data_IF_662147760316
#
_entry.id   IF_662147760316
#
_cell.length_a   1.000
_cell.length_b   1.000
_cell.length_c   1.000
_cell.angle_alpha   90.00
_cell.angle_beta   90.00
_cell.angle_gamma   90.00
#
_symmetry.space_group_name_H-M   'P 1'
#
loop_
_entity.id
_entity.type
_entity.pdbx_description
1 polymer ?
2 non-polymer ?
3 water ?
#
# COMPACT_ATOMS: atom_id res chain seq x y z
N UNK A 8 -21.70 -3.79 -15.15
CA UNK A 8 -21.53 -5.19 -14.78
C UNK A 8 -20.51 -5.34 -13.66
N UNK A 9 -20.95 -5.79 -12.48
CA UNK A 9 -20.04 -5.90 -11.35
C UNK A 9 -19.00 -7.00 -11.51
N UNK A 10 -17.79 -6.76 -10.99
CA UNK A 10 -16.69 -7.71 -11.03
C UNK A 10 -17.02 -8.98 -10.24
N UNK A 11 -16.57 -10.15 -10.71
CA UNK A 11 -16.79 -11.42 -10.00
C UNK A 11 -15.53 -11.86 -9.21
N UNK A 12 -14.72 -10.88 -8.82
CA UNK A 12 -13.43 -11.05 -8.17
C UNK A 12 -13.60 -11.05 -6.68
N UNK A 13 -13.13 -12.12 -6.01
CA UNK A 13 -13.23 -12.18 -4.55
C UNK A 13 -12.37 -11.07 -3.95
N UNK A 14 -12.98 -10.25 -3.11
CA UNK A 14 -12.31 -9.13 -2.48
C UNK A 14 -12.88 -8.96 -1.11
N UNK A 15 -12.08 -8.39 -0.20
CA UNK A 15 -12.57 -8.09 1.13
C UNK A 15 -11.78 -6.95 1.68
N UNK A 16 -12.40 -6.13 2.52
CA UNK A 16 -11.68 -5.06 3.22
C UNK A 16 -12.43 -4.95 4.57
N UNK A 17 -11.86 -5.52 5.64
CA UNK A 17 -12.53 -5.51 6.95
C UNK A 17 -11.78 -4.59 7.91
N UNK A 18 -12.48 -4.03 8.88
CA UNK A 18 -11.88 -2.99 9.73
C UNK A 18 -11.97 -3.35 11.22
N UNK A 19 -11.07 -2.80 12.06
CA UNK A 19 -11.14 -3.09 13.50
C UNK A 19 -12.44 -2.50 14.05
N UNK A 20 -13.10 -3.25 14.94
CA UNK A 20 -14.30 -2.76 15.60
C UNK A 20 -13.78 -1.77 16.61
N UNK A 21 -14.10 -0.48 16.48
CA UNK A 21 -13.59 0.50 17.44
C UNK A 21 -14.24 0.45 18.82
N UNK A 22 -15.34 -0.30 18.96
CA UNK A 22 -16.00 -0.43 20.26
C UNK A 22 -15.24 -1.42 21.16
N UNK A 23 -14.65 -2.48 20.54
CA UNK A 23 -13.92 -3.55 21.19
C UNK A 23 -12.50 -3.18 21.64
N UNK A 24 -12.37 -2.15 22.48
CA UNK A 24 -11.05 -1.73 23.01
C UNK A 24 -10.40 -2.89 23.78
N UNK A 25 -9.11 -3.12 23.57
CA UNK A 25 -8.41 -4.22 24.22
C UNK A 25 -8.53 -5.54 23.48
N UNK A 26 -9.00 -5.49 22.22
CA UNK A 26 -9.19 -6.68 21.37
C UNK A 26 -9.05 -6.24 19.90
N UNK A 27 -8.83 -7.18 18.97
CA UNK A 27 -8.76 -6.82 17.56
C UNK A 27 -9.79 -7.63 16.86
N UNK A 28 -11.00 -7.10 16.77
CA UNK A 28 -12.07 -7.83 16.13
C UNK A 28 -12.34 -7.19 14.78
N UNK A 29 -12.27 -7.98 13.74
CA UNK A 29 -12.51 -7.50 12.39
C UNK A 29 -14.02 -7.43 12.13
N UNK A 30 -14.46 -6.38 11.43
CA UNK A 30 -15.86 -6.23 11.04
C UNK A 30 -16.04 -6.00 9.56
N UNK A 31 -17.05 -6.61 8.98
CA UNK A 31 -17.53 -6.30 7.62
C UNK A 31 -18.85 -5.48 7.75
N UNK A 32 -19.57 -5.63 8.91
CA UNK A 32 -20.78 -4.93 9.28
C UNK A 32 -20.33 -3.66 9.96
N UNK A 33 -19.81 -2.77 9.12
CA UNK A 33 -19.32 -1.46 9.53
C UNK A 33 -19.26 -0.61 8.25
N UNK A 34 -19.37 0.70 8.39
CA UNK A 34 -19.27 1.62 7.24
C UNK A 34 -17.94 1.44 6.51
N UNK A 35 -17.98 1.45 5.17
CA UNK A 35 -16.79 1.38 4.34
C UNK A 35 -15.95 0.09 4.57
N UNK A 36 -16.64 -1.00 4.97
CA UNK A 36 -16.02 -2.33 5.10
C UNK A 36 -16.83 -3.24 4.18
N UNK A 37 -16.21 -4.27 3.62
CA UNK A 37 -16.92 -5.14 2.69
C UNK A 37 -16.37 -6.53 2.58
N UNK A 38 -17.23 -7.40 2.05
CA UNK A 38 -16.95 -8.75 1.65
C UNK A 38 -17.62 -8.87 0.28
N UNK A 39 -16.93 -9.40 -0.73
CA UNK A 39 -17.55 -9.55 -2.04
C UNK A 39 -17.15 -10.83 -2.72
N UNK A 40 -18.09 -11.40 -3.49
CA UNK A 40 -17.90 -12.56 -4.34
C UNK A 40 -17.38 -13.83 -3.62
N UNK A 41 -18.04 -14.20 -2.53
CA UNK A 41 -17.76 -15.41 -1.77
C UNK A 41 -16.84 -15.31 -0.56
N UNK A 42 -16.16 -14.16 -0.37
CA UNK A 42 -15.27 -14.02 0.78
C UNK A 42 -16.12 -13.93 2.02
N UNK A 43 -15.81 -14.75 3.05
CA UNK A 43 -16.56 -14.73 4.30
C UNK A 43 -15.69 -14.27 5.46
N UNK A 44 -16.29 -13.74 6.51
CA UNK A 44 -15.58 -13.38 7.72
C UNK A 44 -16.19 -14.32 8.77
N UNK A 45 -15.41 -15.31 9.23
CA UNK A 45 -15.88 -16.30 10.19
C UNK A 45 -14.88 -16.44 11.33
N UNK A 46 -15.32 -16.20 12.58
CA UNK A 46 -14.49 -16.30 13.79
C UNK A 46 -13.22 -15.44 13.67
N UNK A 47 -13.39 -14.18 13.25
CA UNK A 47 -12.29 -13.20 13.08
C UNK A 47 -11.34 -13.52 11.94
N UNK A 48 -11.69 -14.45 11.05
CA UNK A 48 -10.81 -14.82 9.95
C UNK A 48 -11.50 -14.67 8.58
N UNK A 49 -10.75 -14.26 7.55
CA UNK A 49 -11.32 -14.14 6.21
C UNK A 49 -11.21 -15.53 5.58
N UNK A 50 -12.28 -16.01 4.98
CA UNK A 50 -12.29 -17.31 4.34
C UNK A 50 -12.26 -17.13 2.85
N UNK A 51 -11.28 -17.74 2.22
CA UNK A 51 -11.04 -17.64 0.80
C UNK A 51 -12.02 -18.54 0.05
N UNK A 52 -12.79 -18.00 -0.92
CA UNK A 52 -13.81 -18.84 -1.57
C UNK A 52 -13.29 -19.72 -2.69
N UNK A 53 -12.21 -19.32 -3.35
CA UNK A 53 -11.64 -20.07 -4.45
C UNK A 53 -10.12 -19.97 -4.49
N UNK A 54 -9.47 -20.92 -5.14
CA UNK A 54 -8.01 -20.93 -5.27
C UNK A 54 -7.48 -19.84 -6.23
N UNK A 55 -6.20 -19.49 -6.08
CA UNK A 55 -5.56 -18.52 -6.96
C UNK A 55 -4.60 -17.60 -6.23
N UNK A 56 -3.97 -16.68 -6.96
CA UNK A 56 -3.09 -15.69 -6.33
C UNK A 56 -3.95 -14.59 -5.73
N UNK A 57 -3.55 -14.10 -4.57
CA UNK A 57 -4.25 -13.00 -3.92
C UNK A 57 -3.25 -12.03 -3.36
N UNK A 58 -3.60 -10.75 -3.37
CA UNK A 58 -2.86 -9.76 -2.65
C UNK A 58 -3.53 -9.77 -1.28
N UNK A 59 -2.74 -9.81 -0.24
CA UNK A 59 -3.22 -9.73 1.12
C UNK A 59 -2.56 -8.47 1.69
N UNK A 60 -3.29 -7.67 2.45
CA UNK A 60 -2.75 -6.42 2.99
C UNK A 60 -3.40 -6.13 4.31
N UNK A 61 -2.70 -5.37 5.15
CA UNK A 61 -3.24 -5.00 6.43
C UNK A 61 -2.43 -3.92 7.06
N UNK A 62 -3.10 -2.99 7.74
CA UNK A 62 -2.41 -1.98 8.52
C UNK A 62 -2.96 -1.98 9.91
N UNK A 63 -2.06 -1.81 10.89
CA UNK A 63 -2.48 -1.60 12.27
C UNK A 63 -1.75 -0.35 12.72
N UNK A 64 -2.33 0.38 13.66
CA UNK A 64 -1.67 1.57 14.16
C UNK A 64 -1.50 1.44 15.66
N UNK A 65 -0.27 1.60 16.16
CA UNK A 65 -0.03 1.54 17.60
C UNK A 65 0.25 2.93 18.12
N UNK A 66 -0.24 3.22 19.30
CA UNK A 66 -0.05 4.52 19.93
C UNK A 66 0.27 4.32 21.40
N UNK A 67 1.16 5.14 21.92
CA UNK A 67 1.53 5.09 23.33
C UNK A 67 1.83 6.48 23.85
N UNK A 68 1.65 6.71 25.15
CA UNK A 68 1.92 8.02 25.74
C UNK A 68 3.22 7.95 26.54
N UNK A 69 4.34 8.16 25.86
CA UNK A 69 5.65 8.09 26.50
C UNK A 69 6.32 6.75 26.33
N UNK A 70 7.29 6.43 27.20
CA UNK A 70 8.00 5.17 27.11
C UNK A 70 8.14 4.52 28.49
N UNK A 71 7.51 3.34 28.67
CA UNK A 71 7.56 2.66 29.98
C UNK A 71 8.90 2.00 30.31
N UNK A 72 9.06 1.57 31.59
CA UNK A 72 10.25 0.90 32.12
C UNK A 72 10.59 -0.41 31.38
N UNK A 73 9.60 -1.28 31.15
CA UNK A 73 9.82 -2.53 30.42
C UNK A 73 9.83 -2.21 28.92
N UNK A 74 10.74 -2.85 28.15
CA UNK A 74 10.80 -2.59 26.70
C UNK A 74 9.59 -3.15 25.94
N UNK A 75 9.03 -2.33 25.05
CA UNK A 75 7.85 -2.69 24.26
C UNK A 75 8.23 -3.23 22.89
N UNK A 76 7.67 -4.37 22.50
CA UNK A 76 7.88 -4.97 21.19
C UNK A 76 6.50 -5.10 20.54
N UNK A 77 6.29 -4.51 19.35
CA UNK A 77 4.99 -4.57 18.69
C UNK A 77 5.09 -5.48 17.49
N UNK A 78 4.20 -6.45 17.36
CA UNK A 78 4.22 -7.39 16.25
C UNK A 78 2.84 -7.41 15.57
N UNK A 79 2.84 -7.66 14.28
CA UNK A 79 1.62 -7.81 13.49
C UNK A 79 1.94 -8.97 12.55
N UNK A 80 1.03 -9.93 12.46
CA UNK A 80 1.30 -11.14 11.66
C UNK A 80 0.07 -11.56 10.91
N UNK A 81 0.25 -12.01 9.66
CA UNK A 81 -0.85 -12.52 8.89
C UNK A 81 -0.60 -13.99 8.68
N UNK A 82 -1.54 -14.81 9.13
CA UNK A 82 -1.43 -16.27 9.09
C UNK A 82 -2.43 -16.91 8.15
N UNK A 83 -2.07 -18.06 7.62
CA UNK A 83 -2.92 -18.86 6.75
C UNK A 83 -3.20 -20.17 7.50
N UNK A 84 -4.46 -20.60 7.51
CA UNK A 84 -4.87 -21.86 8.12
C UNK A 84 -5.48 -22.66 6.97
N UNK A 85 -4.69 -23.52 6.33
CA UNK A 85 -5.21 -24.28 5.19
C UNK A 85 -6.15 -25.42 5.64
N UNK A 86 -7.07 -25.86 4.74
CA UNK A 86 -7.99 -26.96 5.03
C UNK A 86 -7.20 -28.29 5.26
N UNK A 87 -6.11 -28.49 4.54
CA UNK A 87 -5.27 -29.69 4.66
C UNK A 87 -4.19 -29.62 5.75
N UNK A 88 -4.01 -28.46 6.38
CA UNK A 88 -3.03 -28.28 7.43
C UNK A 88 -3.55 -27.16 8.30
N UNK A 89 -4.50 -27.49 9.16
CA UNK A 89 -5.23 -26.52 9.96
C UNK A 89 -4.46 -25.95 11.15
N UNK A 90 -3.25 -25.44 10.89
CA UNK A 90 -2.39 -24.77 11.86
C UNK A 90 -1.96 -23.44 11.25
N UNK A 91 -1.85 -22.39 12.07
CA UNK A 91 -1.43 -21.07 11.59
C UNK A 91 -0.01 -21.11 11.02
N UNK A 92 0.12 -20.80 9.74
CA UNK A 92 1.40 -20.68 9.08
C UNK A 92 1.59 -19.23 8.69
N UNK A 93 2.62 -18.57 9.21
CA UNK A 93 2.88 -17.17 8.94
C UNK A 93 3.17 -16.92 7.48
N UNK A 94 2.57 -15.87 6.94
CA UNK A 94 2.79 -15.44 5.57
C UNK A 94 3.56 -14.12 5.60
N UNK A 95 3.15 -13.21 6.48
CA UNK A 95 3.71 -11.87 6.60
C UNK A 95 3.85 -11.57 8.07
N UNK A 96 4.92 -10.89 8.44
CA UNK A 96 5.14 -10.54 9.84
C UNK A 96 6.05 -9.34 9.96
N UNK A 97 5.91 -8.55 11.01
CA UNK A 97 6.79 -7.39 11.22
C UNK A 97 6.84 -7.03 12.68
N UNK A 98 8.03 -6.61 13.15
CA UNK A 98 8.26 -6.25 14.55
C UNK A 98 8.79 -4.82 14.64
N UNK A 99 8.37 -4.08 15.66
CA UNK A 99 8.80 -2.70 15.84
C UNK A 99 9.08 -2.40 17.30
N UNK A 100 10.09 -1.56 17.57
CA UNK A 100 10.40 -1.14 18.92
C UNK A 100 10.15 0.34 18.93
N UNK A 101 8.96 0.76 19.39
CA UNK A 101 8.62 2.20 19.37
C UNK A 101 9.56 3.10 20.14
N UNK A 102 10.07 2.60 21.28
CA UNK A 102 10.98 3.36 22.12
C UNK A 102 12.38 2.78 22.01
N UNK A 103 13.30 3.50 21.38
CA UNK A 103 14.69 3.06 21.29
C UNK A 103 15.29 3.31 22.68
N UNK A 104 15.13 4.54 23.20
CA UNK A 104 15.58 4.94 24.52
C UNK A 104 14.35 5.22 25.38
N UNK A 105 14.33 4.68 26.60
CA UNK A 105 13.25 4.86 27.56
C UNK A 105 13.21 6.32 28.07
N UNK A 106 12.01 6.81 28.43
CA UNK A 106 11.78 8.16 28.94
C UNK A 106 12.59 8.44 30.20
N UNK A 107 13.47 9.45 30.16
CA UNK A 107 14.26 9.78 31.35
C UNK A 107 13.56 10.74 32.31
N UNK A 112 7.22 13.05 28.57
CA UNK A 112 6.53 11.93 27.94
C UNK A 112 5.78 12.39 26.70
N UNK A 113 6.28 12.00 25.52
CA UNK A 113 5.64 12.39 24.27
C UNK A 113 4.92 11.22 23.59
N UNK A 114 3.68 11.44 23.12
CA UNK A 114 2.96 10.35 22.43
C UNK A 114 3.67 9.89 21.16
N UNK A 115 3.75 8.58 20.96
CA UNK A 115 4.36 8.01 19.76
C UNK A 115 3.31 7.24 18.97
N UNK A 116 3.45 7.22 17.65
CA UNK A 116 2.56 6.50 16.77
C UNK A 116 3.41 5.63 15.88
N UNK A 117 3.07 4.33 15.80
CA UNK A 117 3.80 3.33 15.01
C UNK A 117 2.90 2.48 14.15
N UNK A 118 2.76 2.82 12.87
CA UNK A 118 1.97 1.97 11.98
C UNK A 118 2.77 0.76 11.55
N UNK A 119 2.06 -0.34 11.34
CA UNK A 119 2.68 -1.54 10.83
C UNK A 119 1.88 -1.93 9.64
N UNK A 120 2.54 -1.92 8.49
CA UNK A 120 1.90 -2.30 7.26
C UNK A 120 2.47 -3.65 6.84
N UNK A 121 1.60 -4.53 6.30
CA UNK A 121 1.97 -5.83 5.78
C UNK A 121 1.21 -6.01 4.48
N UNK A 122 1.88 -6.54 3.47
CA UNK A 122 1.24 -6.76 2.19
C UNK A 122 2.07 -7.71 1.36
N UNK A 123 1.41 -8.55 0.59
CA UNK A 123 2.11 -9.48 -0.28
C UNK A 123 1.20 -10.31 -1.12
N UNK A 124 1.76 -10.98 -2.12
CA UNK A 124 0.97 -11.83 -3.02
C UNK A 124 1.23 -13.30 -2.69
N UNK A 125 0.16 -14.05 -2.42
CA UNK A 125 0.30 -15.46 -2.08
C UNK A 125 -0.70 -16.31 -2.83
N UNK A 126 -0.33 -17.56 -3.12
CA UNK A 126 -1.24 -18.51 -3.73
C UNK A 126 -2.05 -19.09 -2.58
N UNK A 127 -3.37 -19.00 -2.66
CA UNK A 127 -4.25 -19.51 -1.61
C UNK A 127 -5.16 -20.59 -2.17
N UNK A 128 -5.70 -21.44 -1.30
CA UNK A 128 -6.61 -22.51 -1.70
C UNK A 128 -8.01 -22.27 -1.14
N UNK A 129 -9.02 -22.86 -1.79
CA UNK A 129 -10.41 -22.71 -1.35
C UNK A 129 -10.59 -23.22 0.06
N UNK A 130 -11.14 -22.38 0.93
CA UNK A 130 -11.35 -22.77 2.31
C UNK A 130 -10.26 -22.30 3.26
N UNK A 131 -9.17 -21.69 2.74
CA UNK A 131 -8.11 -21.12 3.58
C UNK A 131 -8.68 -20.04 4.44
N UNK A 132 -8.25 -20.00 5.68
CA UNK A 132 -8.69 -18.98 6.62
C UNK A 132 -7.49 -18.07 6.86
N UNK A 133 -7.72 -16.75 6.90
CA UNK A 133 -6.64 -15.81 7.06
C UNK A 133 -6.84 -15.03 8.33
N UNK A 134 -5.82 -15.03 9.15
CA UNK A 134 -5.83 -14.37 10.43
C UNK A 134 -4.90 -13.14 10.35
N UNK A 135 -5.17 -12.09 11.12
CA UNK A 135 -4.32 -10.89 11.14
C UNK A 135 -4.33 -10.47 12.58
N UNK A 136 -3.22 -10.74 13.28
CA UNK A 136 -3.17 -10.51 14.72
C UNK A 136 -2.04 -9.67 15.22
N UNK A 137 -2.27 -8.97 16.32
CA UNK A 137 -1.23 -8.22 16.98
C UNK A 137 -0.91 -8.88 18.37
N UNK A 138 0.25 -8.55 18.96
CA UNK A 138 0.58 -9.08 20.28
C UNK A 138 0.08 -8.15 21.38
N UNK A 139 0.02 -6.82 21.10
CA UNK A 139 -0.42 -5.83 22.07
C UNK A 139 -1.70 -5.09 21.69
N UNK A 140 -2.91 -5.69 21.91
CA UNK A 140 -4.17 -4.95 21.64
C UNK A 140 -4.36 -3.73 22.52
N UNK A 141 -3.68 -3.68 23.68
CA UNK A 141 -3.75 -2.53 24.57
C UNK A 141 -3.01 -1.28 24.02
N UNK A 142 -2.16 -1.46 22.97
CA UNK A 142 -1.46 -0.33 22.33
C UNK A 142 -2.13 0.11 21.00
N UNK A 143 -2.99 -0.74 20.44
CA UNK A 143 -3.73 -0.51 19.22
C UNK A 143 -4.57 0.78 19.29
N UNK A 144 -4.52 1.59 18.22
CA UNK A 144 -5.27 2.83 18.12
C UNK A 144 -6.25 2.68 16.95
N UNK A 145 -7.52 2.46 17.28
CA UNK A 145 -8.56 2.34 16.27
C UNK A 145 -9.79 3.16 16.59
N UNK A 146 -9.66 4.23 17.39
CA UNK A 146 -10.81 5.07 17.72
C UNK A 146 -11.27 5.78 16.44
N UNK A 147 -10.36 6.53 15.74
CA UNK A 147 -10.66 7.20 14.47
C UNK A 147 -10.63 6.13 13.36
N UNK A 148 -11.54 6.23 12.39
CA UNK A 148 -11.65 5.23 11.35
C UNK A 148 -10.50 5.24 10.30
N UNK A 149 -10.37 4.16 9.54
CA UNK A 149 -9.34 4.05 8.51
C UNK A 149 -7.93 3.68 8.97
N UNK A 150 -7.70 3.53 10.28
CA UNK A 150 -6.36 3.22 10.80
C UNK A 150 -6.01 1.75 10.89
N UNK A 151 -7.02 0.89 11.04
CA UNK A 151 -6.77 -0.51 11.24
C UNK A 151 -7.66 -1.30 10.33
N UNK A 152 -7.03 -2.08 9.44
CA UNK A 152 -7.77 -2.79 8.43
C UNK A 152 -7.04 -4.01 7.88
N UNK A 153 -7.75 -4.83 7.09
CA UNK A 153 -7.20 -6.09 6.62
C UNK A 153 -8.01 -6.44 5.40
N UNK A 154 -7.35 -6.71 4.30
CA UNK A 154 -8.06 -7.01 3.08
C UNK A 154 -7.37 -7.98 2.18
N UNK A 155 -8.11 -8.49 1.22
CA UNK A 155 -7.61 -9.34 0.15
C UNK A 155 -8.21 -8.86 -1.19
N UNK A 156 -7.47 -9.13 -2.27
CA UNK A 156 -7.91 -8.84 -3.61
C UNK A 156 -7.39 -9.99 -4.44
N UNK A 157 -8.28 -10.77 -5.05
CA UNK A 157 -7.85 -11.87 -5.91
C UNK A 157 -7.26 -11.32 -7.19
N UNK A 158 -6.10 -11.82 -7.63
CA UNK A 158 -5.50 -11.34 -8.88
C UNK A 158 -6.22 -11.94 -10.09
N UNK B 12 -6.52 -10.89 -21.58
CA UNK B 12 -6.11 -9.71 -20.82
C UNK B 12 -4.64 -9.79 -20.45
N UNK B 13 -3.82 -8.90 -20.99
CA UNK B 13 -2.38 -8.93 -20.65
C UNK B 13 -2.11 -8.77 -19.17
N UNK B 14 -1.52 -9.80 -18.53
CA UNK B 14 -1.14 -9.75 -17.11
C UNK B 14 0.29 -10.26 -16.93
N UNK B 15 0.95 -9.85 -15.84
CA UNK B 15 2.30 -10.28 -15.51
C UNK B 15 2.56 -10.14 -14.01
N UNK B 16 3.23 -11.13 -13.41
CA UNK B 16 3.62 -11.11 -12.02
C UNK B 16 4.92 -11.85 -11.88
N UNK B 17 6.05 -11.13 -11.97
CA UNK B 17 7.37 -11.74 -11.84
C UNK B 17 7.94 -11.61 -10.43
N UNK B 18 8.82 -12.53 -10.06
CA UNK B 18 9.46 -12.58 -8.76
C UNK B 18 11.00 -12.38 -8.96
N UNK B 19 11.74 -12.07 -7.88
CA UNK B 19 13.18 -11.90 -7.99
C UNK B 19 13.91 -13.24 -8.02
N UNK B 20 15.06 -13.29 -8.71
CA UNK B 20 15.90 -14.47 -8.80
C UNK B 20 16.86 -14.47 -7.61
N UNK B 21 16.74 -15.44 -6.69
CA UNK B 21 17.63 -15.46 -5.52
C UNK B 21 18.90 -16.28 -5.75
N UNK B 23 21.07 -15.55 -8.99
CA UNK B 23 21.41 -14.14 -9.13
C UNK B 23 21.73 -13.50 -7.79
N UNK B 24 22.95 -13.01 -7.66
CA UNK B 24 23.41 -12.35 -6.44
C UNK B 24 23.79 -10.89 -6.76
N UNK B 25 23.75 -10.05 -5.74
CA UNK B 25 24.08 -8.63 -5.88
C UNK B 25 23.27 -7.88 -6.91
N UNK B 26 22.09 -8.41 -7.26
CA UNK B 26 21.24 -7.75 -8.26
C UNK B 26 19.76 -8.11 -8.09
N UNK B 27 18.88 -7.34 -8.75
CA UNK B 27 17.45 -7.57 -8.74
C UNK B 27 17.04 -8.02 -10.13
N UNK B 28 17.10 -9.34 -10.37
CA UNK B 28 16.75 -9.89 -11.66
C UNK B 28 15.34 -10.44 -11.59
N UNK B 29 14.50 -10.06 -12.55
CA UNK B 29 13.11 -10.53 -12.56
C UNK B 29 13.01 -11.82 -13.35
N UNK B 30 12.21 -12.77 -12.85
CA UNK B 30 12.07 -14.05 -13.55
C UNK B 30 10.66 -14.63 -13.46
N UNK B 31 10.32 -15.50 -14.42
CA UNK B 31 9.05 -16.20 -14.48
C UNK B 31 9.32 -17.68 -14.13
N UNK B 35 5.84 -18.39 -7.18
CA UNK B 35 4.49 -18.23 -7.70
C UNK B 35 4.44 -17.10 -8.74
N UNK B 36 5.22 -17.23 -9.82
CA UNK B 36 5.27 -16.24 -10.88
C UNK B 36 4.46 -16.64 -12.11
N UNK B 37 4.03 -15.66 -12.91
CA UNK B 37 3.24 -15.92 -14.13
C UNK B 37 3.35 -14.80 -15.16
N UNK B 38 3.49 -15.17 -16.43
CA UNK B 38 3.52 -14.22 -17.56
C UNK B 38 2.46 -14.69 -18.57
N UNK B 39 1.59 -13.79 -19.05
CA UNK B 39 0.52 -14.19 -19.97
C UNK B 39 0.00 -13.08 -20.91
N UNK B 40 -0.68 -13.49 -22.01
CA UNK B 40 -1.38 -12.70 -23.01
C UNK B 40 -0.60 -11.56 -23.70
N UNK B 41 0.70 -11.77 -23.91
CA UNK B 41 1.51 -10.79 -24.64
C UNK B 41 2.58 -10.09 -23.83
N UNK B 42 2.49 -10.15 -22.48
CA UNK B 42 3.50 -9.49 -21.66
C UNK B 42 4.76 -10.31 -21.61
N UNK B 43 5.80 -9.82 -22.29
CA UNK B 43 7.08 -10.51 -22.31
C UNK B 43 8.07 -9.90 -21.33
N UNK B 44 9.03 -10.70 -20.88
CA UNK B 44 10.07 -10.24 -19.98
C UNK B 44 11.38 -10.21 -20.74
N UNK B 45 11.66 -9.09 -21.42
CA UNK B 45 12.89 -8.96 -22.19
C UNK B 45 14.09 -8.70 -21.28
N UNK B 47 15.84 -6.40 -18.78
CA UNK B 47 15.16 -6.86 -17.56
C UNK B 47 13.76 -6.20 -17.39
N UNK B 48 13.18 -5.71 -18.48
CA UNK B 48 11.95 -4.96 -18.42
C UNK B 48 10.74 -5.68 -18.99
N UNK B 49 9.57 -5.41 -18.40
CA UNK B 49 8.32 -5.97 -18.88
C UNK B 49 7.91 -5.12 -20.08
N UNK B 50 7.58 -5.74 -21.22
CA UNK B 50 7.23 -4.97 -22.40
C UNK B 50 5.74 -5.04 -22.67
N UNK B 51 5.10 -3.88 -22.82
CA UNK B 51 3.67 -3.67 -23.01
C UNK B 51 3.18 -4.13 -24.39
N UNK B 52 2.32 -5.15 -24.43
CA UNK B 52 1.87 -5.69 -25.73
C UNK B 52 0.89 -4.82 -26.50
N UNK B 53 0.01 -4.11 -25.81
CA UNK B 53 -0.98 -3.26 -26.46
C UNK B 53 -1.23 -1.99 -25.69
N UNK B 54 -1.57 -0.91 -26.41
CA UNK B 54 -1.88 0.37 -25.84
C UNK B 54 -3.12 0.26 -24.95
N UNK B 55 -3.06 0.86 -23.78
CA UNK B 55 -4.19 0.82 -22.86
C UNK B 55 -3.86 1.29 -21.46
N UNK B 56 -4.78 1.05 -20.55
CA UNK B 56 -4.64 1.41 -19.13
C UNK B 56 -4.14 0.18 -18.39
N UNK B 57 -3.15 0.38 -17.55
CA UNK B 57 -2.56 -0.72 -16.80
C UNK B 57 -2.37 -0.34 -15.36
N UNK B 58 -2.66 -1.27 -14.44
CA UNK B 58 -2.27 -1.08 -13.05
C UNK B 58 -0.87 -1.69 -13.03
N UNK B 59 0.10 -0.95 -12.53
CA UNK B 59 1.47 -1.40 -12.38
C UNK B 59 1.73 -1.40 -10.89
N UNK B 60 2.25 -2.51 -10.36
CA UNK B 60 2.52 -2.61 -8.93
C UNK B 60 3.87 -3.30 -8.68
N UNK B 61 4.36 -3.20 -7.45
CA UNK B 61 5.58 -3.88 -7.05
C UNK B 61 5.78 -3.77 -5.54
N UNK B 62 6.69 -4.59 -5.04
CA UNK B 62 7.16 -4.54 -3.67
C UNK B 62 8.56 -5.10 -3.63
N UNK B 63 9.40 -4.51 -2.81
CA UNK B 63 10.74 -5.02 -2.55
C UNK B 63 10.88 -5.04 -1.04
N UNK B 64 11.78 -5.87 -0.54
CA UNK B 64 12.02 -5.99 0.88
C UNK B 64 13.51 -5.86 1.13
N UNK B 65 13.87 -4.88 1.95
CA UNK B 65 15.26 -4.66 2.30
C UNK B 65 15.46 -5.17 3.70
N UNK B 66 16.69 -5.60 4.02
CA UNK B 66 17.02 -6.09 5.35
C UNK B 66 18.52 -5.83 5.66
N UNK B 67 18.80 -5.55 6.91
CA UNK B 67 20.17 -5.34 7.35
C UNK B 67 20.33 -5.56 8.85
N UNK B 68 21.58 -5.62 9.31
CA UNK B 68 21.84 -5.81 10.74
C UNK B 68 22.64 -4.63 11.21
N UNK B 69 22.08 -3.88 12.16
CA UNK B 69 22.73 -2.68 12.66
C UNK B 69 22.81 -1.57 11.63
N UNK B 70 23.47 -0.47 11.98
CA UNK B 70 23.62 0.69 11.12
C UNK B 70 25.07 0.97 10.78
N UNK B 71 25.37 1.21 9.50
CA UNK B 71 26.77 1.47 9.11
C UNK B 71 27.23 2.92 9.38
N UNK B 72 28.50 3.22 9.09
CA UNK B 72 29.06 4.56 9.27
C UNK B 72 28.54 5.46 8.16
N UNK B 73 28.47 4.95 6.92
CA UNK B 73 27.94 5.72 5.80
C UNK B 73 26.41 5.65 5.88
N UNK B 74 25.74 6.82 5.80
CA UNK B 74 24.28 6.90 5.87
C UNK B 74 23.68 6.17 4.66
N UNK B 75 22.75 5.25 4.91
CA UNK B 75 22.17 4.45 3.84
C UNK B 75 20.74 4.88 3.50
N UNK B 76 20.51 5.14 2.23
CA UNK B 76 19.18 5.46 1.74
C UNK B 76 18.80 4.35 0.79
N UNK B 77 17.59 3.82 0.97
CA UNK B 77 17.06 2.69 0.19
C UNK B 77 16.01 3.23 -0.78
N UNK B 78 16.09 2.93 -2.07
CA UNK B 78 15.13 3.45 -3.03
C UNK B 78 14.57 2.33 -3.86
N UNK B 79 13.34 2.50 -4.31
CA UNK B 79 12.70 1.54 -5.21
C UNK B 79 11.91 2.38 -6.19
N UNK B 80 12.13 2.15 -7.50
CA UNK B 80 11.51 2.94 -8.54
C UNK B 80 11.01 2.08 -9.68
N UNK B 81 9.81 2.41 -10.18
CA UNK B 81 9.23 1.82 -11.37
C UNK B 81 9.36 2.91 -12.45
N UNK B 82 10.00 2.60 -13.59
CA UNK B 82 10.17 3.57 -14.65
C UNK B 82 9.47 3.15 -15.93
N UNK B 83 9.12 4.12 -16.75
CA UNK B 83 8.53 3.88 -18.06
C UNK B 83 9.56 4.33 -19.11
N UNK B 84 9.76 3.49 -20.13
CA UNK B 84 10.66 3.78 -21.24
C UNK B 84 9.82 3.70 -22.50
N UNK B 85 9.45 4.84 -23.10
CA UNK B 85 8.62 4.84 -24.30
C UNK B 85 9.45 5.09 -25.55
N UNK B 90 12.93 7.85 -23.68
CA UNK B 90 13.43 8.42 -22.41
C UNK B 90 13.09 7.52 -21.21
N UNK B 91 13.78 7.69 -20.08
CA UNK B 91 13.49 6.91 -18.87
C UNK B 91 12.87 7.84 -17.84
N UNK B 92 11.58 7.62 -17.51
CA UNK B 92 10.85 8.49 -16.59
C UNK B 92 10.29 7.72 -15.39
N UNK B 93 10.40 8.28 -14.18
CA UNK B 93 9.87 7.64 -12.98
C UNK B 93 8.35 7.68 -13.05
N UNK B 94 7.72 6.54 -12.80
CA UNK B 94 6.26 6.44 -12.70
C UNK B 94 5.91 6.41 -11.22
N UNK B 95 6.58 5.52 -10.45
CA UNK B 95 6.33 5.31 -9.03
C UNK B 95 7.68 5.20 -8.29
N UNK B 96 7.87 5.93 -7.17
CA UNK B 96 9.16 5.90 -6.48
C UNK B 96 9.03 6.23 -5.01
N UNK B 97 9.87 5.64 -4.17
CA UNK B 97 9.89 5.95 -2.74
C UNK B 97 11.30 5.70 -2.16
N UNK B 98 11.59 6.33 -1.04
CA UNK B 98 12.89 6.21 -0.39
C UNK B 98 12.65 5.93 1.08
N UNK B 99 13.47 5.07 1.67
CA UNK B 99 13.40 4.74 3.09
C UNK B 99 14.78 4.94 3.73
N UNK B 100 14.83 5.48 4.94
CA UNK B 100 16.08 5.67 5.65
C UNK B 100 16.04 4.75 6.88
N UNK B 101 16.62 3.54 6.78
CA UNK B 101 16.53 2.59 7.91
C UNK B 101 17.39 2.90 9.12
N UNK B 102 18.23 3.93 9.07
CA UNK B 102 19.15 4.23 10.17
C UNK B 102 19.28 5.74 10.44
N UNK B 103 18.63 6.24 11.49
CA UNK B 103 18.72 7.67 11.82
C UNK B 103 19.97 7.98 12.64
N UNK B 113 20.92 -4.34 16.23
CA UNK B 113 19.56 -4.82 16.04
C UNK B 113 19.22 -5.01 14.57
N UNK B 114 18.67 -6.17 14.19
CA UNK B 114 18.30 -6.38 12.77
C UNK B 114 17.08 -5.54 12.36
N UNK B 115 16.98 -5.18 11.08
CA UNK B 115 15.87 -4.38 10.57
C UNK B 115 15.37 -4.88 9.24
N UNK B 116 14.10 -4.59 8.94
CA UNK B 116 13.49 -4.96 7.67
C UNK B 116 12.70 -3.77 7.20
N UNK B 117 12.84 -3.40 5.93
CA UNK B 117 12.11 -2.28 5.38
C UNK B 117 11.57 -2.60 4.02
N UNK B 118 10.26 -2.82 3.90
CA UNK B 118 9.69 -3.04 2.56
C UNK B 118 9.32 -1.70 1.89
N UNK B 119 9.22 -1.69 0.56
CA UNK B 119 8.76 -0.52 -0.18
C UNK B 119 7.68 -0.98 -1.14
N UNK B 120 6.47 -0.41 -1.02
CA UNK B 120 5.33 -0.75 -1.87
C UNK B 120 5.00 0.37 -2.87
N UNK B 121 4.74 -0.02 -4.13
CA UNK B 121 4.41 0.87 -5.23
C UNK B 121 3.23 0.33 -6.00
N UNK B 122 2.39 1.21 -6.52
CA UNK B 122 1.24 0.80 -7.32
C UNK B 122 0.42 1.96 -7.84
N UNK B 123 0.00 1.88 -9.08
CA UNK B 123 -0.78 2.94 -9.71
C UNK B 123 -1.26 2.60 -11.10
N UNK B 124 -2.22 3.36 -11.66
CA UNK B 124 -2.77 3.11 -12.99
C UNK B 124 -2.16 4.07 -14.00
N UNK B 125 -1.75 3.54 -15.16
CA UNK B 125 -1.04 4.33 -16.15
C UNK B 125 -1.51 4.02 -17.59
N UNK B 126 -1.62 5.06 -18.42
CA UNK B 126 -1.94 4.95 -19.84
C UNK B 126 -0.61 4.69 -20.51
N UNK B 127 -0.42 3.50 -21.07
CA UNK B 127 0.82 3.14 -21.74
C UNK B 127 0.61 2.96 -23.24
N UNK B 128 1.69 3.11 -24.02
CA UNK B 128 1.69 2.88 -25.47
C UNK B 128 2.20 1.46 -25.76
N UNK B 129 1.82 0.90 -26.91
CA UNK B 129 2.27 -0.42 -27.35
C UNK B 129 3.80 -0.36 -27.55
N UNK B 130 4.49 -1.35 -27.02
CA UNK B 130 5.94 -1.42 -27.14
C UNK B 130 6.71 -0.77 -26.00
N UNK B 131 6.00 -0.03 -25.10
CA UNK B 131 6.65 0.61 -23.94
C UNK B 131 7.29 -0.42 -23.04
N UNK B 132 8.35 -0.03 -22.36
CA UNK B 132 9.04 -0.91 -21.44
C UNK B 132 8.89 -0.36 -20.02
N UNK B 133 8.80 -1.25 -19.04
CA UNK B 133 8.64 -0.87 -17.65
C UNK B 133 9.69 -1.58 -16.82
N UNK B 134 10.49 -0.83 -16.07
CA UNK B 134 11.53 -1.40 -15.23
C UNK B 134 11.24 -1.17 -13.74
N UNK B 135 11.65 -2.10 -12.88
CA UNK B 135 11.45 -1.94 -11.45
C UNK B 135 12.80 -2.17 -10.80
N UNK B 136 13.43 -1.10 -10.35
CA UNK B 136 14.77 -1.17 -9.81
C UNK B 136 14.88 -0.68 -8.39
N UNK B 137 16.01 -1.03 -7.75
CA UNK B 137 16.42 -0.60 -6.43
C UNK B 137 17.84 -0.05 -6.56
N UNK B 138 18.25 0.81 -5.65
CA UNK B 138 19.60 1.37 -5.69
C UNK B 138 20.62 0.45 -4.98
N UNK B 139 20.20 -0.28 -3.91
CA UNK B 139 21.08 -1.08 -3.06
C UNK B 139 20.73 -2.58 -3.01
N UNK B 140 21.03 -3.34 -4.08
CA UNK B 140 20.72 -4.78 -4.07
C UNK B 140 21.45 -5.57 -3.00
N UNK B 141 22.53 -5.02 -2.42
CA UNK B 141 23.25 -5.62 -1.31
C UNK B 141 22.37 -5.73 -0.04
N UNK B 142 21.31 -4.92 0.06
CA UNK B 142 20.41 -4.94 1.19
C UNK B 142 19.09 -5.69 0.88
N UNK B 143 18.89 -6.20 -0.33
CA UNK B 143 17.69 -6.91 -0.71
C UNK B 143 17.57 -8.24 0.04
N UNK B 144 16.33 -8.66 0.34
CA UNK B 144 16.08 -9.94 0.97
C UNK B 144 15.71 -10.93 -0.13
N UNK B 145 16.53 -11.95 -0.34
CA UNK B 145 16.30 -12.94 -1.40
C UNK B 145 15.48 -14.18 -0.93
N UNK B 146 15.19 -14.28 0.38
CA UNK B 146 14.43 -15.38 0.95
C UNK B 146 13.15 -14.86 1.62
N UNK B 148 9.71 -15.29 0.02
CA UNK B 148 8.73 -14.37 0.55
C UNK B 148 7.74 -13.90 -0.53
N UNK B 149 6.56 -13.51 -0.10
CA UNK B 149 5.56 -12.95 -1.00
C UNK B 149 5.70 -11.44 -1.02
N UNK B 150 6.93 -10.90 -0.86
CA UNK B 150 7.13 -9.46 -0.78
C UNK B 150 8.13 -8.86 -1.76
N UNK B 151 8.61 -9.62 -2.74
CA UNK B 151 9.54 -9.09 -3.73
C UNK B 151 8.97 -9.48 -5.05
N UNK B 152 8.30 -8.55 -5.72
CA UNK B 152 7.61 -8.86 -6.97
C UNK B 152 7.39 -7.61 -7.80
N UNK B 153 7.01 -7.77 -9.07
CA UNK B 153 6.74 -6.68 -10.01
C UNK B 153 5.66 -7.22 -10.91
N UNK B 154 4.56 -6.47 -11.05
CA UNK B 154 3.47 -6.92 -11.89
C UNK B 154 2.65 -5.86 -12.57
N UNK B 155 1.98 -6.25 -13.65
CA UNK B 155 1.09 -5.39 -14.40
C UNK B 155 -0.21 -6.10 -14.70
N UNK B 156 -1.31 -5.37 -14.70
CA UNK B 156 -2.61 -5.90 -15.03
C UNK B 156 -3.28 -4.93 -16.00
N UNK B 157 -3.54 -5.37 -17.23
CA UNK B 157 -4.26 -4.53 -18.20
C UNK B 157 -5.70 -4.43 -17.72
N UNK B 158 -6.24 -3.22 -17.67
CA UNK B 158 -7.58 -3.00 -17.18
C UNK B 158 -8.59 -2.94 -18.33
N UNK C 8 -11.28 5.52 -23.22
CA UNK C 8 -10.46 4.31 -23.40
C UNK C 8 -11.34 3.10 -23.78
N UNK C 9 -10.79 2.08 -24.47
CA UNK C 9 -11.61 0.90 -24.82
C UNK C 9 -12.17 0.08 -23.64
N UNK C 10 -11.57 0.19 -22.44
CA UNK C 10 -12.08 -0.56 -21.28
C UNK C 10 -13.32 0.08 -20.66
N UNK C 11 -13.41 1.41 -20.71
CA UNK C 11 -14.50 2.20 -20.13
C UNK C 11 -14.54 2.16 -18.58
N UNK C 12 -13.51 1.61 -17.94
CA UNK C 12 -13.44 1.55 -16.49
C UNK C 12 -13.03 2.91 -15.96
N UNK C 13 -13.83 3.51 -15.07
CA UNK C 13 -13.41 4.79 -14.47
C UNK C 13 -12.07 4.62 -13.73
N UNK C 14 -11.05 5.42 -14.10
CA UNK C 14 -9.73 5.37 -13.44
C UNK C 14 -9.21 6.81 -13.26
N UNK C 15 -8.31 6.98 -12.31
CA UNK C 15 -7.64 8.26 -12.10
C UNK C 15 -6.29 8.05 -11.43
N UNK C 16 -5.31 8.90 -11.80
CA UNK C 16 -4.01 8.88 -11.17
C UNK C 16 -3.52 10.28 -11.26
N UNK C 17 -3.60 10.97 -10.12
CA UNK C 17 -3.21 12.36 -10.01
C UNK C 17 -1.95 12.51 -9.16
N UNK C 18 -1.14 13.55 -9.48
CA UNK C 18 0.18 13.74 -8.85
C UNK C 18 0.24 15.09 -8.14
N UNK C 19 1.08 15.22 -7.13
CA UNK C 19 1.19 16.47 -6.38
C UNK C 19 1.99 17.54 -7.13
N UNK C 20 1.61 18.80 -6.93
CA UNK C 20 2.32 19.93 -7.50
C UNK C 20 3.50 20.23 -6.63
N UNK C 21 4.75 20.11 -7.12
CA UNK C 21 5.90 20.41 -6.25
C UNK C 21 6.00 21.85 -5.78
N UNK C 22 5.57 22.84 -6.58
CA UNK C 22 5.69 24.23 -6.16
C UNK C 22 4.42 24.80 -5.54
N UNK C 23 3.57 23.93 -4.98
CA UNK C 23 2.39 24.40 -4.26
C UNK C 23 2.88 24.69 -2.84
N UNK C 24 2.51 25.86 -2.30
CA UNK C 24 2.99 26.26 -0.98
C UNK C 24 1.95 25.96 0.07
N UNK C 25 2.39 25.26 1.13
CA UNK C 25 1.54 24.91 2.25
C UNK C 25 0.31 24.11 1.91
N UNK C 26 0.41 23.27 0.88
CA UNK C 26 -0.72 22.42 0.49
C UNK C 26 -0.28 21.18 -0.30
N UNK C 27 -1.20 20.21 -0.41
CA UNK C 27 -1.02 19.02 -1.22
C UNK C 27 -2.09 19.14 -2.31
N UNK C 28 -1.70 19.75 -3.43
CA UNK C 28 -2.58 20.03 -4.55
C UNK C 28 -2.36 18.95 -5.60
N UNK C 29 -3.42 18.30 -6.03
CA UNK C 29 -3.37 17.23 -7.03
C UNK C 29 -3.55 17.79 -8.43
N UNK C 30 -2.85 17.19 -9.43
CA UNK C 30 -2.90 17.62 -10.83
C UNK C 30 -3.13 16.42 -11.75
N UNK C 31 -3.94 16.59 -12.77
CA UNK C 31 -4.10 15.53 -13.81
C UNK C 31 -3.37 15.96 -15.11
N UNK C 32 -3.17 17.27 -15.33
CA UNK C 32 -2.50 17.81 -16.53
C UNK C 32 -1.00 17.77 -16.39
N UNK C 33 -0.46 16.58 -16.15
CA UNK C 33 0.96 16.33 -16.03
C UNK C 33 1.26 15.05 -16.79
N UNK C 34 2.54 14.81 -17.15
CA UNK C 34 2.90 13.57 -17.84
C UNK C 34 2.69 12.40 -16.87
N UNK C 35 2.21 11.28 -17.39
CA UNK C 35 1.97 10.10 -16.60
C UNK C 35 0.94 10.31 -15.46
N UNK C 36 -0.01 11.22 -15.70
CA UNK C 36 -1.17 11.50 -14.85
C UNK C 36 -2.42 11.44 -15.75
N UNK C 37 -3.55 10.99 -15.18
CA UNK C 37 -4.76 10.82 -15.97
C UNK C 37 -6.05 10.87 -15.19
N UNK C 38 -7.13 11.18 -15.91
CA UNK C 38 -8.53 11.12 -15.49
C UNK C 38 -9.19 10.46 -16.67
N UNK C 39 -9.79 9.29 -16.48
CA UNK C 39 -10.44 8.61 -17.59
C UNK C 39 -11.81 8.05 -17.26
N UNK C 40 -12.67 7.92 -18.28
CA UNK C 40 -13.99 7.31 -18.25
C UNK C 40 -14.93 7.87 -17.20
N UNK C 41 -14.95 9.19 -17.07
CA UNK C 41 -15.89 9.84 -16.18
C UNK C 41 -15.36 10.44 -14.89
N UNK C 42 -14.18 9.99 -14.41
CA UNK C 42 -13.67 10.53 -13.15
C UNK C 42 -13.33 11.99 -13.31
N UNK C 43 -13.67 12.82 -12.32
CA UNK C 43 -13.35 14.24 -12.38
C UNK C 43 -12.49 14.64 -11.21
N UNK C 44 -11.79 15.77 -11.36
CA UNK C 44 -10.97 16.34 -10.31
C UNK C 44 -11.59 17.70 -10.12
N UNK C 45 -12.27 17.90 -9.01
CA UNK C 45 -13.00 19.11 -8.70
C UNK C 45 -12.64 19.49 -7.28
N UNK C 46 -12.23 20.73 -7.02
CA UNK C 46 -11.86 21.21 -5.68
C UNK C 46 -10.86 20.29 -4.98
N UNK C 47 -9.81 19.85 -5.72
CA UNK C 47 -8.77 18.97 -5.18
C UNK C 47 -9.27 17.59 -4.75
N UNK C 48 -10.49 17.21 -5.17
CA UNK C 48 -11.05 15.92 -4.80
C UNK C 48 -11.33 15.13 -6.06
N UNK C 49 -11.25 13.79 -6.00
CA UNK C 49 -11.63 12.93 -7.13
C UNK C 49 -13.13 12.66 -6.99
N UNK C 50 -13.90 12.79 -8.08
CA UNK C 50 -15.35 12.61 -8.11
C UNK C 50 -15.68 11.36 -8.92
N UNK C 51 -16.38 10.42 -8.27
CA UNK C 51 -16.71 9.09 -8.80
C UNK C 51 -17.89 9.16 -9.79
N UNK C 52 -17.77 8.58 -10.99
CA UNK C 52 -18.87 8.70 -11.98
C UNK C 52 -19.95 7.64 -11.89
N UNK C 53 -19.66 6.50 -11.22
CA UNK C 53 -20.63 5.44 -11.12
C UNK C 53 -20.38 4.56 -9.90
N UNK C 54 -21.44 3.90 -9.45
CA UNK C 54 -21.43 2.99 -8.31
C UNK C 54 -20.59 1.76 -8.65
N UNK C 55 -19.92 1.19 -7.65
CA UNK C 55 -19.12 -0.01 -7.86
C UNK C 55 -17.98 -0.20 -6.87
N UNK C 56 -17.24 -1.27 -7.03
CA UNK C 56 -16.07 -1.56 -6.21
C UNK C 56 -14.90 -0.83 -6.87
N UNK C 57 -14.11 -0.12 -6.06
CA UNK C 57 -12.94 0.60 -6.52
C UNK C 57 -11.70 0.30 -5.64
N UNK C 58 -10.55 0.17 -6.28
CA UNK C 58 -9.29 0.14 -5.56
C UNK C 58 -9.01 1.63 -5.42
N UNK C 59 -8.73 2.07 -4.20
CA UNK C 59 -8.41 3.48 -3.96
C UNK C 59 -6.99 3.47 -3.39
N UNK C 60 -6.09 4.34 -3.87
CA UNK C 60 -4.71 4.31 -3.40
C UNK C 60 -4.06 5.68 -3.33
N UNK C 61 -3.03 5.79 -2.51
CA UNK C 61 -2.29 7.05 -2.41
C UNK C 61 -0.93 6.85 -1.81
N UNK C 62 0.06 7.60 -2.29
CA UNK C 62 1.37 7.58 -1.68
C UNK C 62 1.81 9.00 -1.44
N UNK C 63 2.39 9.25 -0.27
CA UNK C 63 3.09 10.50 0.07
C UNK C 63 4.49 10.12 0.57
N UNK C 64 5.45 11.02 0.40
CA UNK C 64 6.79 10.80 0.88
C UNK C 64 7.17 12.04 1.65
N UNK C 65 7.47 11.86 2.91
CA UNK C 65 7.90 12.93 3.79
C UNK C 65 9.42 12.86 3.96
N UNK C 66 10.05 14.00 4.23
CA UNK C 66 11.48 14.05 4.44
C UNK C 66 11.82 15.16 5.41
N UNK C 67 12.71 14.88 6.33
CA UNK C 67 13.20 15.88 7.27
C UNK C 67 14.71 15.82 7.37
N UNK C 68 15.31 16.89 7.87
CA UNK C 68 16.75 16.94 8.08
C UNK C 68 16.99 16.91 9.56
N UNK C 69 17.37 15.75 10.07
CA UNK C 69 17.61 15.59 11.49
C UNK C 69 16.32 15.47 12.28
N UNK C 70 16.45 15.48 13.60
CA UNK C 70 15.32 15.33 14.49
C UNK C 70 15.32 16.46 15.51
N UNK C 71 14.27 17.29 15.51
CA UNK C 71 14.23 18.43 16.45
C UNK C 71 13.69 18.05 17.82
N UNK C 74 7.39 17.51 19.21
CA UNK C 74 7.78 16.42 18.34
C UNK C 74 6.93 16.35 17.08
N UNK C 75 7.52 15.86 16.00
CA UNK C 75 6.88 15.77 14.71
C UNK C 75 5.91 14.60 14.59
N UNK C 76 4.69 14.88 14.12
CA UNK C 76 3.71 13.85 13.80
C UNK C 76 3.35 14.03 12.33
N UNK C 77 3.38 12.96 11.55
CA UNK C 77 3.00 12.98 10.14
C UNK C 77 1.70 12.20 9.96
N UNK C 78 0.76 12.76 9.20
CA UNK C 78 -0.50 12.06 8.94
C UNK C 78 -0.80 12.05 7.46
N UNK C 79 -1.44 11.00 7.03
CA UNK C 79 -1.84 10.88 5.63
C UNK C 79 -3.18 10.21 5.66
N UNK C 80 -4.20 10.82 5.05
CA UNK C 80 -5.58 10.32 5.11
C UNK C 80 -6.35 10.36 3.79
N UNK C 81 -6.96 9.23 3.40
CA UNK C 81 -7.87 9.22 2.27
C UNK C 81 -9.29 9.25 2.89
N UNK C 82 -10.14 10.19 2.46
CA UNK C 82 -11.54 10.42 2.94
C UNK C 82 -12.58 10.22 1.83
N UNK C 83 -13.84 9.98 2.22
CA UNK C 83 -14.93 9.83 1.31
C UNK C 83 -16.09 10.69 1.79
N UNK C 84 -16.65 11.46 0.87
CA UNK C 84 -17.86 12.25 1.08
C UNK C 84 -18.93 11.57 0.26
N UNK C 85 -19.75 10.79 0.94
CA UNK C 85 -20.84 10.09 0.27
C UNK C 85 -21.94 11.11 -0.03
N UNK C 86 -22.45 11.12 -1.27
CA UNK C 86 -23.43 12.12 -1.70
C UNK C 86 -24.77 12.02 -0.91
N UNK C 87 -25.24 10.81 -0.59
CA UNK C 87 -26.48 10.66 0.19
C UNK C 87 -26.32 11.21 1.61
N UNK C 88 -25.16 10.96 2.23
CA UNK C 88 -24.92 11.38 3.60
C UNK C 88 -24.46 12.81 3.75
N UNK C 89 -23.62 13.30 2.84
CA UNK C 89 -23.00 14.62 2.95
C UNK C 89 -22.04 14.70 4.15
N UNK C 90 -21.39 13.58 4.48
CA UNK C 90 -20.44 13.53 5.59
C UNK C 90 -19.07 13.10 5.09
N UNK C 91 -18.01 13.61 5.70
CA UNK C 91 -16.65 13.25 5.30
C UNK C 91 -16.05 12.27 6.30
N UNK C 92 -15.76 11.02 5.89
CA UNK C 92 -15.15 10.08 6.83
C UNK C 92 -13.84 9.48 6.26
N UNK C 93 -12.89 9.08 7.12
CA UNK C 93 -11.63 8.51 6.65
C UNK C 93 -11.88 7.07 6.22
N UNK C 94 -11.34 6.71 5.07
CA UNK C 94 -11.34 5.36 4.58
C UNK C 94 -10.02 4.71 5.00
N UNK C 95 -8.89 5.44 4.88
CA UNK C 95 -7.52 4.93 5.12
C UNK C 95 -6.76 6.05 5.75
N UNK C 96 -6.06 5.80 6.84
CA UNK C 96 -5.34 6.85 7.53
C UNK C 96 -4.12 6.29 8.24
N UNK C 97 -3.01 7.00 8.16
CA UNK C 97 -1.81 6.60 8.86
C UNK C 97 -1.28 7.79 9.67
N UNK C 98 -0.72 7.51 10.84
CA UNK C 98 -0.12 8.51 11.70
C UNK C 98 1.24 7.94 12.04
N UNK C 99 2.30 8.75 11.94
CA UNK C 99 3.65 8.28 12.17
C UNK C 99 4.48 9.34 12.88
N UNK C 100 5.28 8.96 13.87
CA UNK C 100 6.19 9.88 14.52
C UNK C 100 7.56 9.46 14.02
N UNK C 101 8.14 10.24 13.08
CA UNK C 101 9.42 9.84 12.49
C UNK C 101 10.65 9.84 13.41
N UNK C 102 10.63 10.67 14.45
CA UNK C 102 11.78 10.81 15.33
C UNK C 102 11.59 10.19 16.70
N UNK C 113 21.41 14.26 9.68
CA UNK C 113 21.21 13.31 8.58
C UNK C 113 19.73 13.24 8.14
N UNK C 114 19.49 13.09 6.83
CA UNK C 114 18.10 13.10 6.35
C UNK C 114 17.30 11.83 6.64
N UNK C 115 16.02 12.00 7.03
CA UNK C 115 15.15 10.86 7.22
C UNK C 115 14.04 10.88 6.15
N UNK C 116 13.60 9.71 5.72
CA UNK C 116 12.56 9.61 4.71
C UNK C 116 11.46 8.71 5.19
N UNK C 117 10.20 9.13 4.99
CA UNK C 117 9.06 8.30 5.38
C UNK C 117 8.03 8.17 4.28
N UNK C 118 8.03 7.07 3.52
CA UNK C 118 6.94 6.87 2.54
C UNK C 118 5.69 6.32 3.24
N UNK C 119 4.52 6.73 2.77
CA UNK C 119 3.28 6.21 3.32
C UNK C 119 2.41 5.82 2.16
N UNK C 120 2.13 4.54 2.03
CA UNK C 120 1.26 4.04 0.98
C UNK C 120 -0.04 3.58 1.62
N UNK C 121 -1.17 4.11 1.14
CA UNK C 121 -2.50 3.73 1.67
C UNK C 121 -3.25 3.14 0.51
N UNK C 122 -3.75 1.93 0.67
CA UNK C 122 -4.52 1.30 -0.41
C UNK C 122 -5.58 0.33 0.10
N UNK C 123 -6.65 0.16 -0.66
CA UNK C 123 -7.73 -0.75 -0.29
C UNK C 123 -8.88 -0.75 -1.29
N UNK C 124 -9.83 -1.69 -1.14
CA UNK C 124 -11.01 -1.77 -2.00
C UNK C 124 -12.28 -1.33 -1.30
N UNK C 125 -13.04 -0.43 -1.94
CA UNK C 125 -14.22 0.19 -1.37
C UNK C 125 -15.42 0.20 -2.29
N UNK C 126 -16.60 0.08 -1.70
CA UNK C 126 -17.85 0.20 -2.44
C UNK C 126 -18.13 1.67 -2.48
N UNK C 127 -18.18 2.25 -3.68
CA UNK C 127 -18.48 3.68 -3.80
C UNK C 127 -19.76 3.87 -4.61
N UNK C 128 -20.36 5.03 -4.45
CA UNK C 128 -21.60 5.44 -5.11
C UNK C 128 -21.33 6.56 -6.11
N UNK C 129 -22.27 6.78 -7.05
CA UNK C 129 -22.14 7.85 -8.04
C UNK C 129 -22.14 9.20 -7.35
N UNK C 130 -21.16 10.03 -7.69
CA UNK C 130 -21.05 11.34 -7.07
C UNK C 130 -20.24 11.43 -5.80
N UNK C 131 -19.75 10.28 -5.26
CA UNK C 131 -18.89 10.34 -4.06
C UNK C 131 -17.63 11.18 -4.36
N UNK C 132 -17.18 11.97 -3.40
CA UNK C 132 -15.96 12.73 -3.55
C UNK C 132 -14.89 12.11 -2.65
N UNK C 133 -13.68 11.87 -3.19
CA UNK C 133 -12.58 11.28 -2.45
C UNK C 133 -11.46 12.30 -2.29
N UNK C 134 -10.93 12.43 -1.08
CA UNK C 134 -9.84 13.37 -0.87
C UNK C 134 -8.61 12.64 -0.28
N UNK C 135 -7.41 13.20 -0.49
CA UNK C 135 -6.16 12.61 0.02
C UNK C 135 -5.40 13.76 0.61
N UNK C 136 -5.34 13.82 1.91
CA UNK C 136 -4.70 14.92 2.59
C UNK C 136 -3.58 14.51 3.52
N UNK C 137 -2.77 15.50 3.95
CA UNK C 137 -1.70 15.34 4.89
C UNK C 137 -1.72 16.53 5.86
N UNK C 138 -1.03 16.41 7.01
CA UNK C 138 -1.01 17.52 7.98
C UNK C 138 0.18 18.44 7.78
N UNK C 139 1.26 17.95 7.14
CA UNK C 139 2.51 18.69 6.99
C UNK C 139 3.00 18.73 5.55
N UNK C 140 2.46 19.66 4.74
CA UNK C 140 2.93 19.77 3.36
C UNK C 140 4.37 20.27 3.26
N UNK C 141 4.86 20.99 4.25
CA UNK C 141 6.24 21.47 4.28
C UNK C 141 7.26 20.31 4.43
N UNK C 142 6.82 19.14 4.92
CA UNK C 142 7.67 17.96 5.01
C UNK C 142 7.62 17.09 3.74
N UNK C 143 6.77 17.42 2.75
CA UNK C 143 6.72 16.64 1.51
C UNK C 143 8.01 16.68 0.72
N UNK C 144 8.32 15.58 0.04
CA UNK C 144 9.50 15.52 -0.79
C UNK C 144 9.16 15.27 -2.27
N UNK C 145 9.72 16.12 -3.15
CA UNK C 145 9.50 16.03 -4.58
C UNK C 145 10.81 15.97 -5.36
N UNK C 146 11.87 15.43 -4.78
CA UNK C 146 13.17 15.31 -5.46
C UNK C 146 13.04 14.58 -6.82
N UNK C 147 12.26 13.53 -6.88
CA UNK C 147 12.02 12.78 -8.10
C UNK C 147 10.52 12.69 -8.38
N UNK C 148 10.16 12.42 -9.62
CA UNK C 148 8.78 12.25 -10.00
C UNK C 148 8.28 10.92 -9.45
N UNK C 149 6.97 10.79 -9.33
CA UNK C 149 6.36 9.55 -8.87
C UNK C 149 6.42 9.30 -7.39
N UNK C 150 6.66 10.34 -6.56
CA UNK C 150 6.79 10.12 -5.11
C UNK C 150 5.51 10.48 -4.33
N UNK C 151 4.63 11.32 -4.93
CA UNK C 151 3.38 11.74 -4.33
C UNK C 151 2.23 11.61 -5.34
N UNK C 152 1.28 10.72 -5.05
CA UNK C 152 0.23 10.40 -5.99
C UNK C 152 -1.05 9.89 -5.30
N UNK C 153 -2.16 9.85 -6.06
CA UNK C 153 -3.48 9.48 -5.55
C UNK C 153 -4.28 8.94 -6.74
N UNK C 154 -4.96 7.82 -6.56
CA UNK C 154 -5.74 7.26 -7.67
C UNK C 154 -6.83 6.31 -7.29
N UNK C 155 -7.64 5.97 -8.29
CA UNK C 155 -8.69 4.99 -8.12
C UNK C 155 -8.74 4.13 -9.39
N UNK C 156 -9.19 2.91 -9.24
CA UNK C 156 -9.38 2.03 -10.36
C UNK C 156 -10.70 1.33 -10.12
N UNK C 157 -11.65 1.43 -11.07
CA UNK C 157 -12.91 0.73 -10.94
C UNK C 157 -12.65 -0.73 -11.20
N UNK C 158 -13.19 -1.62 -10.35
CA UNK C 158 -13.02 -3.06 -10.57
C UNK C 158 -14.01 -3.51 -11.65
X LIG D 1 -6.12 -4.96 -8.48
X LIG D 1 -4.63 -4.40 -6.87
X LIG D 1 -3.77 -5.43 -7.24
X LIG D 1 -1.96 -4.39 -6.11
X LIG D 1 -0.81 -4.47 -5.45
X LIG D 1 -0.43 -6.78 -5.93
X LIG D 1 1.87 -3.22 -3.35
X LIG D 1 0.54 -1.30 -3.95
X LIG D 1 -1.63 -2.19 -3.26
X LIG D 1 -3.85 -2.18 -2.34
X LIG D 1 -1.96 -2.25 -0.86
X LIG D 1 -7.87 -3.21 -9.19
X LIG D 1 -7.44 -4.67 -9.22
X LIG D 1 -8.54 -5.56 -8.65
X LIG D 1 -7.30 -5.03 -10.61
X LIG D 1 -5.79 -4.14 -7.48
X LIG D 1 -4.24 -6.21 -8.28
X LIG D 1 -5.40 -6.00 -8.92
X LIG D 1 -2.39 -5.53 -6.68
X LIG D 1 0.01 -5.60 -5.33
X LIG D 1 -1.61 -6.70 -6.63
X LIG D 1 -1.95 -7.78 -7.37
X LIG D 1 1.12 -5.30 -4.55
X LIG D 1 0.96 -4.04 -4.22
X LIG D 1 1.17 -2.05 -2.85
X LIG D 1 -0.66 -2.13 -4.43
X LIG D 1 -3.01 -2.16 -3.43
X LIG D 1 -3.33 -2.22 -1.07
X LIG D 1 -1.10 -2.24 -1.97
X LIG D 1 0.36 -2.37 -1.75
X LIG D 1 0.84 -2.85 -0.74
X LIG D 1 -0.19 -3.49 -4.73
#
# INVERSE_FOLDING_TARGET
MVRSSSRTPSDKPVAHVVANPQAEGQLQWLNRRANALLANGVELRDNQLVVPSEGLYLIYSQVLFKGQGCPSTHVLLTHTISRIAVSYQTKVNLLSAIKSPCQRETPEGAEAKPWYEPIYLGGVFQLEKGDRLSAEINRPDYLDFAESGQVYFGIIAL
MVRSSSRTPSDKPVAHVVANPQAEGQLQWLNRRANALLANGVELRDNQLVVPSEGLYLIYSQVLFKGQGCPSTHVLLTHTISRIAVSYQTKVNLLSAIKSPCQRETPEGAEAKPWYEPIYLGGVFQLEKGDRLSAEINRPDYLDFAESGQVYFGIIAL
MVRSSSRTPSDKPVAHVVANPQAEGQLQWLNRRANALLANGVELRDNQLVVPSEGLYLIYSQVLFKGQGCPSTHVLLTHTISRIAVSYQTKVNLLSAIKSPCQRETPEGAEAKPWYEPIYLGGVFQLEKGDRLSAEINRPDYLDFAESGQVYFGIIAL
A1CB0 C5 C7 C8 N12 C13 C15 C20 C22 C24 C26 C28 C1 C2 C3 O4 N6 C9 N10 C11 C14 C16 F17 N18 C19 N21 C23 C25 C27 C29 C30 O31 N32
#
